data_IF_009239107600
#
_entry.id   IF_009239107600
#
_cell.length_a   1.000
_cell.length_b   1.000
_cell.length_c   1.000
_cell.angle_alpha   90.00
_cell.angle_beta   90.00
_cell.angle_gamma   90.00
#
_symmetry.space_group_name_H-M   'P 1'
#
loop_
_entity.id
_entity.type
_entity.pdbx_description
1 polymer ?
#
# COMPACT_ATOMS: atom_id res chain seq x y z
N UNK A 1 -25.61 10.99 -22.99
CA UNK A 1 -24.64 12.32 -22.31
C UNK A 1 -23.92 11.94 -21.39
N UNK A 2 -22.85 10.79 -21.73
CA UNK A 2 -22.11 10.04 -20.25
C UNK A 2 -20.55 11.08 -20.76
N UNK A 3 -20.56 11.86 -19.93
CA UNK A 3 -19.24 12.63 -19.88
C UNK A 3 -18.05 11.82 -19.13
N UNK A 4 -16.75 11.27 -19.44
CA UNK A 4 -15.64 10.79 -18.96
C UNK A 4 -14.35 11.04 -18.45
N UNK A 5 -14.38 11.54 -17.49
CA UNK A 5 -13.15 12.00 -16.91
C UNK A 5 -11.95 11.30 -17.33
N UNK A 6 -10.87 12.43 -17.70
CA UNK A 6 -9.79 12.26 -17.98
C UNK A 6 -8.66 11.49 -16.99
N UNK A 7 -8.21 10.49 -17.58
CA UNK A 7 -7.10 9.80 -17.25
C UNK A 7 -5.65 11.26 -17.16
N UNK A 8 -5.23 11.59 -15.97
CA UNK A 8 -3.88 12.04 -16.34
C UNK A 8 -2.91 11.29 -16.45
N UNK A 9 -1.72 11.54 -17.92
CA UNK A 9 -0.84 10.93 -18.32
C UNK A 9 -0.02 11.82 -17.06
N UNK A 10 1.41 11.11 -16.87
CA UNK A 10 2.59 11.62 -16.80
C UNK A 10 3.27 12.33 -17.38
N UNK A 11 3.42 13.69 -16.95
CA UNK A 11 4.22 14.60 -17.61
C UNK A 11 5.52 14.51 -18.07
N UNK A 12 5.44 14.09 -19.42
CA UNK A 12 7.19 14.13 -20.38
C UNK A 12 7.81 15.62 -20.02
N UNK A 13 8.72 16.18 -19.44
CA UNK A 13 8.86 17.42 -19.04
C UNK A 13 10.20 17.10 -17.98
N UNK A 14 11.63 16.69 -18.74
CA UNK A 14 12.92 16.83 -18.11
C UNK A 14 13.04 17.86 -17.85
N UNK A 15 12.92 18.92 -16.92
CA UNK A 15 13.95 20.07 -17.05
C UNK A 15 13.06 20.65 -15.13
N UNK A 16 14.63 20.52 -14.19
CA UNK A 16 14.62 20.72 -12.87
C UNK A 16 13.32 20.45 -11.98
N UNK A 17 13.36 18.76 -11.71
CA UNK A 17 12.92 18.35 -10.75
C UNK A 17 14.07 18.02 -9.97
N UNK A 18 14.21 18.60 -8.60
CA UNK A 18 15.18 18.32 -7.67
C UNK A 18 15.26 16.91 -7.60
N UNK A 19 16.22 15.92 -7.46
CA UNK A 19 16.13 14.60 -6.72
C UNK A 19 14.80 14.02 -6.26
N UNK A 20 14.52 13.15 -6.19
CA UNK A 20 13.22 12.48 -5.04
C UNK A 20 14.20 12.82 -3.91
N UNK A 21 13.35 13.05 -2.76
CA UNK A 21 13.47 13.03 -1.37
C UNK A 21 13.23 11.68 -1.03
N UNK A 22 14.68 10.66 -1.00
CA UNK A 22 14.77 9.03 -0.56
C UNK A 22 15.16 9.24 0.47
N UNK A 23 15.19 10.30 1.69
CA UNK A 23 15.55 10.41 3.18
C UNK A 23 14.45 9.17 4.12
N UNK A 24 14.69 9.07 4.86
CA UNK A 24 14.01 8.21 6.00
C UNK A 24 13.01 9.31 6.51
N UNK A 25 11.68 9.29 6.97
CA UNK A 25 10.22 10.07 7.23
C UNK A 25 10.73 10.25 8.24
N UNK A 26 10.35 11.74 9.19
CA UNK A 26 10.05 11.73 10.50
C UNK A 26 9.31 10.96 10.97
N UNK A 27 8.21 10.22 10.12
CA UNK A 27 6.57 9.70 10.86
C UNK A 27 7.16 8.05 10.44
N UNK A 28 6.81 7.69 11.85
CA UNK A 28 7.59 6.26 11.90
C UNK A 28 6.65 5.55 10.60
N UNK A 29 7.29 4.64 9.59
CA UNK A 29 6.35 3.68 8.51
C UNK A 29 6.05 2.26 8.74
N UNK A 30 5.48 1.90 9.01
CA UNK A 30 5.18 0.63 8.87
C UNK A 30 5.16 -0.72 7.47
N UNK A 31 5.56 -1.35 7.41
CA UNK A 31 5.70 -1.89 5.92
C UNK A 31 4.61 -3.20 6.24
N UNK A 32 3.43 -3.56 5.48
CA UNK A 32 2.52 -4.65 5.11
C UNK A 32 3.03 -5.38 4.27
N UNK A 33 3.86 -6.56 3.93
CA UNK A 33 3.53 -7.28 3.09
C UNK A 33 2.54 -8.32 2.69
N UNK A 34 2.45 -8.67 1.60
CA UNK A 34 1.84 -9.75 0.98
C UNK A 34 1.34 -11.23 1.15
N UNK A 35 0.82 -11.71 0.71
CA UNK A 35 1.17 -13.51 0.93
C UNK A 35 2.23 -13.54 0.71
N UNK A 36 3.04 -14.56 1.37
CA UNK A 36 4.27 -15.16 1.01
C UNK A 36 5.59 -14.26 1.93
N UNK A 37 5.23 -13.23 2.22
CA UNK A 37 6.02 -12.14 2.70
C UNK A 37 6.58 -11.58 1.15
N UNK A 38 7.54 -10.14 1.76
CA UNK A 38 8.56 -9.73 0.73
C UNK A 38 9.74 -10.25 1.18
N UNK A 39 10.27 -11.19 -0.21
CA UNK A 39 11.51 -11.56 -0.32
C UNK A 39 13.20 -10.64 -0.18
N UNK A 40 14.08 -11.14 0.39
CA UNK A 40 15.24 -9.76 0.15
C UNK A 40 15.43 -8.89 -0.80
N UNK A 41 15.12 -9.51 -2.43
CA UNK A 41 15.25 -8.52 -3.40
C UNK A 41 14.14 -7.19 -3.88
N UNK A 42 12.76 -7.66 -2.72
CA UNK A 42 11.89 -7.04 -3.02
C UNK A 42 11.95 -5.38 -2.55
N UNK A 43 11.76 -4.48 -2.76
CA UNK A 43 11.24 -3.04 -2.89
C UNK A 43 11.28 -2.46 -0.91
N UNK A 44 9.86 -3.21 -0.44
CA UNK A 44 9.93 -3.51 1.03
C UNK A 44 11.07 -3.65 1.59
N UNK A 45 11.84 -4.82 1.13
CA UNK A 45 12.80 -5.39 2.27
C UNK A 45 14.40 -4.42 2.22
N UNK A 46 14.17 -3.57 0.84
CA UNK A 46 15.16 -2.46 0.70
C UNK A 46 15.21 -1.80 1.54
N UNK A 47 13.89 -1.18 1.52
CA UNK A 47 13.27 -0.28 2.51
C UNK A 47 13.81 -0.37 3.56
N UNK A 48 13.42 -1.45 4.85
CA UNK A 48 13.88 -1.86 5.86
C UNK A 48 15.49 -1.47 6.37
N UNK A 49 15.86 -2.16 5.42
CA UNK A 49 17.60 -2.00 5.61
C UNK A 49 18.15 -0.65 5.47
N UNK A 50 17.60 -0.15 4.51
CA UNK A 50 18.41 1.37 3.87
C UNK A 50 17.87 2.52 4.74
N UNK A 51 16.07 2.31 5.19
CA UNK A 51 15.34 3.48 6.27
C UNK A 51 14.81 3.18 7.19
N UNK A 52 15.56 2.21 7.89
CA UNK A 52 14.80 1.73 9.06
C UNK A 52 13.10 1.56 9.36
N UNK A 53 12.58 1.73 8.39
CA UNK A 53 10.99 1.41 8.22
C UNK A 53 10.78 0.05 9.23
N UNK A 54 9.53 0.33 9.23
CA UNK A 54 9.36 -1.24 9.95
C UNK A 54 8.42 -2.49 9.78
N UNK A 55 9.25 -3.51 9.38
CA UNK A 55 8.10 -4.67 9.05
C UNK A 55 7.40 -5.11 10.42
N UNK A 56 5.53 -5.45 10.01
CA UNK A 56 4.94 -5.80 10.40
C UNK A 56 4.79 -7.19 10.29
N UNK A 57 5.34 -7.58 11.18
CA UNK A 57 5.58 -9.86 11.03
C UNK A 57 4.20 -9.86 11.44
N UNK A 58 4.06 -10.92 10.44
CA UNK A 58 2.62 -11.45 10.69
C UNK A 58 2.72 -13.32 11.52
N UNK A 59 1.57 -14.32 11.79
CA UNK A 59 2.05 -15.25 12.62
C UNK A 59 2.24 -16.05 11.57
N UNK A 60 1.69 -16.10 10.04
CA UNK A 60 1.67 -17.48 9.09
C UNK A 60 1.44 -16.60 8.17
N UNK A 61 2.52 -16.42 7.07
CA UNK A 61 2.67 -16.12 5.88
C UNK A 61 2.43 -17.11 4.60
N UNK A 62 1.84 -18.20 4.98
CA UNK A 62 1.56 -19.23 4.21
C UNK A 62 0.13 -19.48 4.38
N UNK A 63 -0.22 -19.50 5.13
CA UNK A 63 -1.87 -19.37 5.89
C UNK A 63 -2.73 -17.69 6.64
N UNK A 64 -2.30 -16.74 5.24
CA UNK A 64 -2.53 -15.86 5.99
C UNK A 64 -4.48 -15.69 6.68
N UNK A 65 -4.49 -15.57 7.68
CA UNK A 65 -5.98 -15.66 8.76
C UNK A 65 -5.86 -14.07 8.77
N UNK A 66 -7.15 -13.54 7.59
CA UNK A 66 -7.44 -11.94 7.62
C UNK A 66 -7.66 -11.53 9.46
N UNK A 67 -8.07 -11.87 10.34
CA UNK A 67 -8.55 -11.60 11.82
C UNK A 67 -6.88 -11.68 12.48
N UNK A 68 -6.58 -12.88 12.03
CA UNK A 68 -4.83 -12.32 12.96
C UNK A 68 -3.91 -11.76 12.42
N UNK A 69 -4.20 -11.23 11.05
CA UNK A 69 -3.30 -10.46 10.86
C UNK A 69 -3.39 -8.60 10.80
N UNK A 70 -5.18 -8.62 11.16
CA UNK A 70 -5.69 -7.41 11.54
C UNK A 70 -5.43 -6.91 13.15
N UNK A 71 -5.21 -8.24 13.90
CA UNK A 71 -4.85 -8.55 15.31
C UNK A 71 -3.43 -7.92 15.44
N UNK A 72 -2.81 -8.52 14.89
CA UNK A 72 -1.27 -8.25 14.88
C UNK A 72 -0.77 -7.04 14.27
N UNK A 73 -1.38 -6.21 13.13
CA UNK A 73 -1.35 -4.69 12.86
C UNK A 73 -1.76 -4.13 14.34
N UNK A 74 -3.13 -4.00 14.58
CA UNK A 74 -3.55 -3.24 15.61
C UNK A 74 -3.19 -3.20 16.83
N UNK A 75 -2.27 -4.28 17.15
CA UNK A 75 -1.17 -4.39 18.68
C UNK A 75 -0.03 -3.50 18.28
N UNK A 76 0.79 -4.04 17.24
CA UNK A 76 2.05 -3.20 16.17
C UNK A 76 1.69 -1.78 16.61
N UNK A 77 0.10 -1.11 16.23
CA UNK A 77 0.35 -0.03 16.18
C UNK A 77 -0.06 0.96 17.37
N UNK A 78 -0.98 -0.08 18.30
CA UNK A 78 -0.98 0.37 19.73
C UNK A 78 0.11 0.54 20.51
N UNK A 79 1.12 -0.54 20.49
CA UNK A 79 2.22 -0.70 21.44
C UNK A 79 3.45 0.36 20.92
N UNK A 80 3.02 1.18 19.70
CA UNK A 80 4.28 2.23 19.16
C UNK A 80 3.74 3.42 20.34
N UNK A 81 4.52 3.60 21.35
CA UNK A 81 4.12 4.80 21.73
C UNK A 81 4.82 5.97 21.36
N UNK A 82 5.58 6.11 20.02
CA UNK A 82 5.94 7.66 19.22
C UNK A 82 4.35 7.71 18.46
N UNK A 83 3.72 7.00 18.06
CA UNK A 83 1.92 7.07 17.61
C UNK A 83 1.17 8.18 18.16
N UNK A 84 1.42 8.24 19.87
CA UNK A 84 0.54 9.50 20.52
C UNK A 84 1.42 10.90 19.99
N UNK A 85 2.24 11.05 19.20
CA UNK A 85 2.62 12.23 19.04
C UNK A 85 3.01 12.73 17.10
N UNK A 86 3.22 12.01 17.08
CA UNK A 86 3.56 11.05 15.44
C UNK A 86 2.47 10.13 15.11
N UNK A 87 1.96 10.13 14.01
CA UNK A 87 0.29 9.45 13.56
C UNK A 87 1.73 8.46 12.46
N UNK A 88 1.29 7.01 12.15
CA UNK A 88 2.43 6.40 11.40
C UNK A 88 2.01 6.25 9.74
N UNK A 89 2.54 5.87 9.19
CA UNK A 89 2.43 5.70 7.65
C UNK A 89 2.51 4.49 7.62
N UNK A 90 1.24 4.20 6.71
CA UNK A 90 1.59 2.24 6.57
C UNK A 90 1.97 2.18 4.77
N UNK A 91 2.78 1.22 4.38
CA UNK A 91 3.23 1.01 3.04
C UNK A 91 2.86 -0.21 3.28
N UNK A 92 1.86 -0.79 2.15
CA UNK A 92 1.11 -2.12 2.02
C UNK A 92 1.39 -2.56 0.39
N UNK A 93 1.80 -3.54 0.23
CA UNK A 93 1.86 -4.47 -0.81
C UNK A 93 0.76 -5.62 -0.87
N UNK A 94 -0.15 -5.59 -1.81
CA UNK A 94 -0.49 -7.36 -2.45
C UNK A 94 -1.55 -7.32 -1.99
N UNK A 95 -1.58 -8.73 -1.00
CA UNK A 95 -2.65 -9.11 0.18
C UNK A 95 -2.75 -7.93 1.60
N UNK A 96 -1.26 -7.21 1.72
CA UNK A 96 -1.48 -6.14 2.69
C UNK A 96 -1.85 -5.10 2.56
N UNK A 97 -2.63 -4.69 1.32
CA UNK A 97 -3.54 -3.55 0.97
C UNK A 97 -4.91 -4.17 1.96
N UNK A 98 -5.12 -5.36 1.04
CA UNK A 98 -6.52 -5.72 1.65
C UNK A 98 -6.57 -6.04 3.68
N UNK A 99 -5.47 -5.97 3.93
CA UNK A 99 -5.16 -5.74 5.53
C UNK A 99 -5.74 -4.39 5.76
N UNK A 100 -4.74 -3.54 5.37
CA UNK A 100 -5.34 -1.93 5.73
C UNK A 100 -6.71 -2.02 5.47
N UNK A 101 -7.37 -1.80 4.39
CA UNK A 101 -8.35 -1.95 4.47
C UNK A 101 -9.64 -2.95 5.14
N UNK A 102 -9.10 -3.87 5.92
CA UNK A 102 -10.11 -4.85 6.57
C UNK A 102 -9.72 -4.46 7.68
N UNK A 103 -8.59 -4.12 8.47
CA UNK A 103 -8.28 -3.11 9.19
C UNK A 103 -8.72 -2.10 9.63
N UNK A 104 -8.62 -0.93 8.95
CA UNK A 104 -9.52 0.24 9.19
C UNK A 104 -10.79 0.15 8.89
N UNK A 105 -11.57 -0.80 8.44
CA UNK A 105 -13.08 -1.07 8.79
C UNK A 105 -13.44 -1.36 9.74
N UNK A 106 -12.48 -2.04 10.83
CA UNK A 106 -13.02 -2.99 12.30
C UNK A 106 -12.08 -1.88 13.32
N UNK A 107 -11.09 -1.41 13.57
CA UNK A 107 -10.27 -0.79 14.32
C UNK A 107 -10.68 0.57 14.61
N UNK A 108 -10.42 0.97 16.23
CA UNK A 108 -10.75 2.16 16.79
C UNK A 108 -9.49 3.29 16.93
N UNK A 109 -8.13 2.28 16.11
CA UNK A 109 -7.20 2.85 15.97
C UNK A 109 -6.98 3.66 15.13
N UNK A 110 -7.61 3.54 14.13
CA UNK A 110 -7.07 4.33 12.90
C UNK A 110 -6.62 5.63 13.36
N UNK A 111 -6.81 6.68 13.97
CA UNK A 111 -6.00 7.80 14.53
C UNK A 111 -5.03 7.75 14.44
N UNK A 112 -4.21 6.72 14.47
CA UNK A 112 -2.64 6.26 14.83
C UNK A 112 -2.06 6.47 13.44
N UNK A 113 -2.52 6.36 11.99
CA UNK A 113 -2.19 6.25 10.76
C UNK A 113 -2.73 8.00 10.39
N UNK A 114 -1.87 8.34 9.98
CA UNK A 114 -2.28 9.56 8.88
C UNK A 114 -2.20 9.47 7.59
N UNK A 115 -1.50 8.65 7.01
CA UNK A 115 -1.51 7.63 5.35
C UNK A 115 -1.18 6.62 5.20
N UNK A 116 -1.54 6.02 4.09
CA UNK A 116 -1.02 4.70 3.70
C UNK A 116 -1.04 4.76 2.00
N UNK A 117 0.18 4.60 1.62
CA UNK A 117 0.81 3.78 0.63
C UNK A 117 0.30 2.43 0.02
N UNK A 118 -0.22 1.90 -0.76
CA UNK A 118 -1.31 1.10 -1.14
C UNK A 118 -0.80 0.27 -2.56
N UNK A 119 0.07 -0.55 -2.51
CA UNK A 119 0.86 -0.88 -3.94
C UNK A 119 0.49 -1.93 -4.58
N UNK A 120 -0.32 -2.44 -5.64
CA UNK A 120 -0.59 -3.78 -6.25
C UNK A 120 -2.13 -4.49 -5.02
N UNK A 121 -2.96 -3.64 -4.92
CA UNK A 121 -3.79 -4.63 -4.35
C UNK A 121 -4.61 -6.07 -5.31
N UNK A 122 -4.04 -7.01 -4.71
CA UNK A 122 -5.09 -7.81 -5.40
C UNK A 122 -6.22 -7.99 -5.14
N UNK A 123 -7.11 -8.52 -6.72
CA UNK A 123 -8.45 -9.02 -6.25
C UNK A 123 -8.72 -10.00 -6.12
N UNK A 124 -9.00 -10.17 -4.33
CA UNK A 124 -9.14 -11.71 -3.38
C UNK A 124 -10.53 -11.95 -4.06
N UNK A 125 -11.56 -11.70 -5.01
CA UNK A 125 -13.18 -12.35 -4.98
C UNK A 125 -12.64 -13.04 -6.54
N UNK A 126 -11.61 -13.08 -6.94
CA UNK A 126 -11.68 -13.79 -8.52
C UNK A 126 -11.54 -15.14 -8.32
N UNK A 127 -12.05 -16.08 -9.22
CA UNK A 127 -11.95 -17.24 -8.84
C UNK A 127 -11.03 -18.20 -8.80
N UNK A 128 -10.20 -17.78 -9.63
CA UNK A 128 -8.62 -19.01 -10.28
C UNK A 128 -7.95 -18.32 -8.15
N UNK A 129 -8.05 -17.60 -7.17
CA UNK A 129 -7.60 -17.18 -6.01
C UNK A 129 -7.22 -18.85 -5.27
N UNK A 130 -6.19 -18.52 -4.25
CA UNK A 130 -5.54 -19.82 -4.06
C UNK A 130 -6.93 -19.77 -2.94
N UNK A 131 -6.42 -20.94 -2.41
CA UNK A 131 -7.38 -21.54 -1.06
C UNK A 131 -7.06 -20.91 0.19
N UNK A 132 -5.83 -20.46 0.24
CA UNK A 132 -4.85 -19.96 1.78
C UNK A 132 -5.97 -18.89 1.41
N UNK A 133 -6.50 -17.86 0.46
CA UNK A 133 -6.58 -16.44 0.51
C UNK A 133 -8.48 -16.45 0.74
N UNK A 134 -8.85 -17.46 0.31
CA UNK A 134 -10.60 -17.47 0.64
C UNK A 134 -11.30 -16.69 1.33
N UNK A 135 -10.38 -16.89 2.70
CA UNK A 135 -10.95 -15.94 3.92
C UNK A 135 -10.74 -14.48 3.69
N UNK A 136 -9.99 -13.91 3.02
CA UNK A 136 -9.77 -12.36 2.85
C UNK A 136 -11.06 -12.00 1.64
N UNK A 137 -12.05 -12.97 1.25
CA UNK A 137 -13.45 -12.18 1.05
C UNK A 137 -14.48 -12.03 1.87
N UNK A 138 -15.23 -11.37 1.73
CA UNK A 138 -15.53 -10.29 0.20
C UNK A 138 -14.10 -9.24 0.89
N UNK A 139 -13.71 -8.64 -0.93
CA UNK A 139 -13.36 -7.25 -0.42
C UNK A 139 -13.85 -6.29 0.33
N UNK A 140 -12.80 -5.67 1.39
CA UNK A 140 -13.80 -4.26 2.10
C UNK A 140 -13.61 -2.89 1.44
N UNK A 141 -14.93 -2.15 1.14
CA UNK A 141 -14.98 -1.42 -0.08
C UNK A 141 -15.05 0.25 0.60
N UNK A 142 -15.42 -0.05 2.66
CA UNK A 142 -15.69 0.89 2.95
C UNK A 142 -14.12 2.43 2.65
N UNK A 143 -14.36 3.25 2.72
CA UNK A 143 -13.57 4.71 2.36
C UNK A 143 -12.96 4.66 4.02
N UNK A 144 -11.29 4.96 3.48
CA UNK A 144 -10.24 4.87 4.39
C UNK A 144 -10.57 6.16 5.11
N UNK A 145 -10.16 6.07 6.53
CA UNK A 145 -10.40 7.39 7.56
C UNK A 145 -8.99 7.75 7.04
N UNK A 146 -8.13 7.56 6.68
CA UNK A 146 -6.80 8.68 6.66
C UNK A 146 -6.66 8.84 4.96
N UNK A 147 -5.54 10.00 4.75
CA UNK A 147 -5.04 10.03 3.62
C UNK A 147 -4.46 8.41 2.41
N UNK A 148 -4.95 8.45 1.56
CA UNK A 148 -4.70 7.11 0.98
C UNK A 148 -4.26 6.95 -0.69
N UNK A 149 -2.92 6.41 -0.96
CA UNK A 149 -2.37 6.34 -2.73
C UNK A 149 -2.71 5.09 -2.95
N UNK A 150 -3.23 4.40 -3.70
CA UNK A 150 -3.01 3.41 -4.70
C UNK A 150 -2.15 3.37 -5.88
N UNK A 151 -1.26 2.56 -5.82
CA UNK A 151 -0.33 2.51 -7.08
C UNK A 151 -0.31 1.21 -7.90
N UNK A 152 -0.73 1.33 -9.18
CA UNK A 152 -1.19 0.14 -9.93
C UNK A 152 -0.63 -0.16 -10.73
N UNK A 153 -0.11 -1.24 -11.01
CA UNK A 153 0.49 -1.85 -12.64
C UNK A 153 -0.51 -2.06 -13.44
N UNK A 154 -0.73 -1.57 -15.39
CA UNK A 154 -1.58 -1.94 -15.83
C UNK A 154 -1.61 -3.44 -16.77
N UNK A 155 -0.56 -4.36 -15.77
CA UNK A 155 -0.07 -5.44 -16.32
C UNK A 155 -0.03 -6.32 -15.54
N UNK A 156 -0.82 -6.11 -13.96
CA UNK A 156 -0.88 -6.96 -12.80
C UNK A 156 -1.44 -8.14 -13.01
N UNK A 157 -0.51 -9.43 -13.00
CA UNK A 157 -1.61 -10.80 -13.23
C UNK A 157 -2.47 -10.88 -11.92
N UNK A 158 -2.53 -10.28 -10.96
CA UNK A 158 -3.66 -10.29 -9.55
C UNK A 158 -4.68 -9.66 -9.64
N UNK A 159 -4.62 -8.43 -10.29
CA UNK A 159 -6.05 -7.78 -10.49
C UNK A 159 -5.50 -6.74 -11.46
N UNK A 160 -7.15 -7.31 -12.13
CA UNK A 160 -7.39 -6.27 -13.76
C UNK A 160 -7.03 -5.08 -12.97
N UNK A 161 -6.85 -3.96 -13.96
CA UNK A 161 -6.68 -2.81 -14.29
C UNK A 161 -7.82 -1.96 -13.48
N UNK A 162 -8.88 -2.36 -14.73
CA UNK A 162 -10.17 -1.70 -14.05
C UNK A 162 -10.58 -2.57 -12.37
N UNK A 163 -10.44 -3.15 -11.89
CA UNK A 163 -11.01 -3.76 -10.63
C UNK A 163 -9.52 -2.77 -9.54
N UNK A 164 -9.06 -2.66 -10.05
CA UNK A 164 -8.05 -2.25 -8.80
C UNK A 164 -8.27 -0.36 -8.75
N UNK A 165 -8.75 -0.15 -9.89
CA UNK A 165 -9.00 1.43 -9.87
C UNK A 165 -10.31 1.27 -9.38
N UNK A 166 -11.24 0.65 -9.57
CA UNK A 166 -12.41 0.41 -8.29
C UNK A 166 -12.68 0.74 -6.92
N UNK A 167 -11.47 -0.54 -6.85
CA UNK A 167 -10.83 -0.58 -5.31
C UNK A 167 -10.29 0.74 -4.86
N UNK A 168 -9.53 1.80 -5.33
CA UNK A 168 -9.42 2.58 -5.26
C UNK A 168 -10.10 3.63 -5.13
N UNK A 169 -11.34 3.60 -5.78
CA UNK A 169 -12.03 4.91 -6.06
C UNK A 169 -13.14 4.17 -4.54
N UNK A 170 -13.35 2.99 -4.23
CA UNK A 170 -14.07 2.83 -3.15
C UNK A 170 -13.62 3.34 -2.11
N UNK A 171 -12.04 2.96 -1.40
CA UNK A 171 -11.05 3.47 -0.80
C UNK A 171 -11.34 5.16 -0.23
N UNK A 172 -11.36 5.51 -1.77
CA UNK A 172 -11.69 7.21 -1.61
C UNK A 172 -9.95 7.54 -2.07
N UNK A 173 -9.02 6.78 -2.27
CA UNK A 173 -8.00 7.16 -2.23
C UNK A 173 -7.25 7.53 -4.11
N UNK A 174 -6.06 8.54 -3.49
CA UNK A 174 -6.16 8.68 -4.98
C UNK A 174 -5.32 7.58 -5.76
N UNK A 175 -5.20 7.55 -7.15
CA UNK A 175 -4.38 6.73 -7.79
C UNK A 175 -3.55 7.01 -8.89
N UNK A 176 -2.62 6.28 -8.70
CA UNK A 176 -1.18 6.56 -9.94
C UNK A 176 -1.12 4.84 -10.48
N UNK A 177 -0.93 5.15 -11.79
CA UNK A 177 -0.69 4.16 -12.48
C UNK A 177 0.60 3.80 -13.12
N UNK A 178 1.45 2.79 -12.65
CA UNK A 178 2.99 2.88 -12.77
C UNK A 178 3.51 2.19 -14.30
N UNK A 179 2.48 2.24 -14.96
CA UNK A 179 2.54 1.41 -16.25
C UNK A 179 2.66 0.28 -15.93
N UNK A 180 3.05 -0.95 -16.98
CA UNK A 180 3.21 -2.06 -17.00
C UNK A 180 4.19 -3.42 -16.13
N UNK A 181 4.38 -2.54 -15.29
CA UNK A 181 5.22 -3.26 -14.52
C UNK A 181 5.22 -4.56 -13.27
N UNK A 182 4.40 -5.56 -13.81
CA UNK A 182 3.52 -6.96 -13.17
C UNK A 182 3.19 -6.73 -12.11
N UNK A 183 3.70 -6.98 -10.98
CA UNK A 183 2.95 -7.40 -9.46
C UNK A 183 3.56 -6.32 -8.79
N UNK A 184 4.28 -4.97 -9.24
CA UNK A 184 5.55 -4.21 -8.31
C UNK A 184 6.30 -5.41 -7.44
N UNK A 185 6.78 -6.11 -7.58
CA UNK A 185 7.72 -7.07 -6.60
C UNK A 185 8.85 -7.15 -7.31
N UNK A 186 9.91 -7.84 -6.41
CA UNK A 186 10.90 -8.25 -6.63
C UNK A 186 11.40 -8.54 -7.83
N UNK A 187 10.22 -8.93 -9.21
CA UNK A 187 10.45 -9.35 -10.67
C UNK A 187 10.28 -7.96 -11.56
N UNK A 188 9.72 -7.06 -10.64
CA UNK A 188 9.29 -6.16 -11.17
C UNK A 188 10.51 -4.95 -11.85
N UNK A 189 11.83 -5.89 -10.75
CA UNK A 189 13.01 -5.17 -11.21
C UNK A 189 13.53 -3.63 -10.73
N UNK A 190 12.63 -3.28 -9.74
CA UNK A 190 12.73 -2.10 -9.04
C UNK A 190 13.63 -1.77 -8.31
N UNK A 191 14.36 -2.56 -7.82
CA UNK A 191 15.29 -2.38 -6.83
C UNK A 191 14.84 -1.45 -5.11
N UNK A 192 15.50 -0.54 -4.70
CA UNK A 192 15.06 0.54 -3.85
C UNK A 192 13.77 1.28 -4.17
N UNK A 193 13.46 1.54 -5.47
CA UNK A 193 12.50 1.79 -5.98
C UNK A 193 12.29 3.34 -5.29
N UNK A 194 12.89 4.28 -5.69
CA UNK A 194 13.08 5.58 -5.47
C UNK A 194 11.41 6.27 -5.80
N UNK A 195 10.74 6.20 -6.68
CA UNK A 195 9.68 6.34 -7.26
C UNK A 195 8.67 6.29 -6.25
N UNK A 196 8.26 5.01 -5.67
CA UNK A 196 8.04 4.29 -4.51
C UNK A 196 8.24 5.50 -3.52
N UNK A 197 9.76 5.73 -2.98
CA UNK A 197 9.83 6.78 -2.09
C UNK A 197 9.08 8.04 -2.11
N UNK A 198 9.31 8.81 -3.14
CA UNK A 198 9.14 10.00 -3.62
C UNK A 198 7.38 10.08 -3.37
N UNK A 199 6.62 9.35 -4.07
CA UNK A 199 5.18 8.86 -3.22
C UNK A 199 4.98 8.61 -2.07
N UNK A 200 5.38 7.94 -1.25
CA UNK A 200 5.58 7.68 0.12
C UNK A 200 5.86 8.76 1.11
N UNK A 201 6.74 9.96 0.63
CA UNK A 201 6.93 11.23 0.90
C UNK A 201 5.75 11.90 0.38
N UNK A 202 5.26 12.19 -0.56
CA UNK A 202 4.23 12.74 -1.28
C UNK A 202 2.94 12.58 -0.28
N UNK A 203 2.42 11.48 -0.22
CA UNK A 203 1.22 11.17 0.85
C UNK A 203 1.48 11.30 2.66
N UNK A 204 2.17 11.18 2.90
CA UNK A 204 2.38 11.78 4.05
C UNK A 204 3.09 13.43 4.37
N UNK A 205 3.54 14.23 3.49
CA UNK A 205 3.40 15.45 3.58
C UNK A 205 1.87 15.71 3.75
N UNK A 206 1.24 16.45 4.74
CA UNK A 206 -0.19 16.80 5.10
C UNK A 206 -0.46 18.19 4.06
N UNK A 207 0.80 18.83 3.84
CA UNK A 207 0.50 20.08 2.77
C UNK A 207 0.38 19.65 0.88
N UNK A 208 0.80 18.62 1.21
CA UNK A 208 0.70 18.12 -0.20
C UNK A 208 -0.01 18.26 -0.91
N UNK A 209 -0.87 18.73 -2.25
CA UNK A 209 -1.58 18.31 -3.40
C UNK A 209 -2.47 17.65 -3.62
N UNK A 210 -3.32 16.58 -3.45
CA UNK A 210 -3.41 15.20 -4.52
C UNK A 210 -4.94 15.44 -5.43
#
# INVERSE_FOLDING_TARGET
MTETAPATDLPTDATSAGLPDTRSLAAPVYLLPGWLNSDPDHWQSLWERQFGDQRVEQADWQWPRRGDWMARLDEVLQQDARLDDTPAVLVAHSLGCQLVASWAEHSQHTHRVAAALLVAPPDTERDDMPPQLHNWRPIRRSRLPFRSLVVVSSNDPFCALERSTAMAADWGAHLVIAGALGHLNAASGLGDWPEGRALLHRIADNRAPW
#
